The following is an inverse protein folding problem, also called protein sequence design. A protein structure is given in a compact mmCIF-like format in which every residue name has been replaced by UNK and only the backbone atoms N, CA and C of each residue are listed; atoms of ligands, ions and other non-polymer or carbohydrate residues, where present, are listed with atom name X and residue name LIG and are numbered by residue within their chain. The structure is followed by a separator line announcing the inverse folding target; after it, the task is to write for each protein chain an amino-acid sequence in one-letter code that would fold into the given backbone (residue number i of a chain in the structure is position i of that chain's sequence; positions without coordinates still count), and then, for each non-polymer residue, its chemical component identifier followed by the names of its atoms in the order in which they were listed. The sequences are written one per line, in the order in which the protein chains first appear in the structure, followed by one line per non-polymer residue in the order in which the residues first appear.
data_IF_717612100400
#
_entry.id   IF_717612100400
#
_cell.length_a   1.000
_cell.length_b   1.000
_cell.length_c   1.000
_cell.angle_alpha   90.00
_cell.angle_beta   90.00
_cell.angle_gamma   90.00
#
_symmetry.space_group_name_H-M   'P 1'
#
loop_
_entity.id
_entity.type
_entity.pdbx_description
1 polymer ?
#
# COMPACT_ATOMS: atom_id res chain seq x y z
N UNK A 1 -2.11 6.00 -15.77
CA UNK A 1 -2.65 4.62 -14.97
C UNK A 1 -1.40 3.65 -15.26
N UNK A 2 -0.37 3.44 -14.41
CA UNK A 2 0.86 2.78 -14.42
C UNK A 2 0.11 1.01 -14.91
N UNK A 3 1.21 0.44 -14.75
CA UNK A 3 1.21 -1.13 -15.21
C UNK A 3 1.09 -1.89 -13.66
N UNK A 4 0.89 -1.74 -12.74
CA UNK A 4 1.08 -1.84 -11.46
C UNK A 4 -0.30 -1.70 -11.49
N UNK A 5 -0.87 -0.41 -11.13
CA UNK A 5 -2.00 0.39 -10.93
C UNK A 5 -3.50 -0.41 -11.56
N UNK A 6 -3.56 -0.86 -13.32
CA UNK A 6 -4.03 -2.00 -13.76
C UNK A 6 -4.06 -3.37 -13.36
N UNK A 7 -2.65 -3.86 -12.66
CA UNK A 7 -3.09 -5.32 -12.29
C UNK A 7 -3.54 -4.57 -11.04
N UNK A 8 -3.43 -4.15 -10.22
CA UNK A 8 -4.54 -3.93 -8.95
C UNK A 8 -5.70 -3.74 -9.06
N UNK A 9 -6.22 -3.06 -9.77
CA UNK A 9 -7.41 -2.79 -10.37
C UNK A 9 -7.86 -4.27 -10.78
N UNK A 10 -7.57 -4.88 -11.27
CA UNK A 10 -7.62 -6.80 -11.89
C UNK A 10 -7.51 -7.68 -11.07
N UNK A 11 -6.59 -7.32 -10.23
CA UNK A 11 -6.11 -8.17 -9.02
C UNK A 11 -5.94 -9.14 -9.19
N UNK A 12 -5.20 -8.98 -10.06
CA UNK A 12 -3.66 -9.83 -11.01
C UNK A 12 -2.47 -9.99 -9.96
N UNK A 13 -2.61 -11.16 -8.90
CA UNK A 13 -1.72 -11.47 -8.03
C UNK A 13 -0.33 -11.64 -8.67
N UNK A 14 -0.21 -12.37 -9.39
CA UNK A 14 1.17 -12.79 -10.20
C UNK A 14 1.62 -11.66 -11.14
N UNK A 15 0.63 -10.77 -11.49
CA UNK A 15 1.56 -9.79 -12.52
C UNK A 15 2.15 -8.87 -11.15
N UNK A 16 1.15 -8.51 -10.13
CA UNK A 16 1.70 -7.70 -8.86
C UNK A 16 2.68 -8.25 -8.36
N UNK A 17 3.16 -9.28 -8.48
CA UNK A 17 4.46 -10.39 -8.07
C UNK A 17 5.77 -9.23 -8.47
N UNK A 18 5.11 -10.17 -9.73
CA UNK A 18 6.08 -9.81 -10.74
C UNK A 18 6.60 -8.42 -11.20
N UNK A 19 5.82 -7.33 -10.88
CA UNK A 19 6.25 -6.22 -10.91
C UNK A 19 7.16 -5.29 -9.71
N UNK A 20 6.03 -5.82 -8.49
CA UNK A 20 7.11 -5.63 -7.44
C UNK A 20 8.35 -6.40 -7.08
N UNK A 21 8.76 -7.71 -7.44
CA UNK A 21 10.03 -8.12 -7.45
C UNK A 21 10.94 -7.77 -8.40
N UNK A 22 10.88 -6.76 -8.78
CA UNK A 22 12.05 -6.15 -9.93
C UNK A 22 13.08 -5.41 -8.97
N UNK A 23 13.95 -5.63 -8.93
CA UNK A 23 15.01 -5.89 -7.21
C UNK A 23 15.93 -4.50 -7.50
N UNK A 24 15.60 -3.36 -7.81
CA UNK A 24 15.95 -2.24 -7.71
C UNK A 24 15.61 -0.89 -6.79
N UNK A 25 14.33 -1.43 -6.13
CA UNK A 25 13.74 -0.52 -5.07
C UNK A 25 12.68 0.46 -6.14
N UNK A 26 12.85 0.53 -7.61
CA UNK A 26 11.84 0.75 -8.10
C UNK A 26 10.56 0.45 -8.49
N UNK A 27 9.67 -1.14 -7.76
CA UNK A 27 9.10 -1.31 -7.62
C UNK A 27 7.96 -0.78 -6.31
N UNK A 28 9.21 -0.27 -5.59
CA UNK A 28 8.63 0.42 -4.27
C UNK A 28 8.32 1.60 -4.06
N UNK A 29 9.25 2.29 -5.33
CA UNK A 29 8.41 3.99 -5.77
C UNK A 29 7.43 3.89 -7.29
N UNK A 30 6.72 2.72 -7.55
CA UNK A 30 5.92 2.36 -8.31
C UNK A 30 4.66 1.97 -7.80
N UNK A 31 4.57 1.66 -6.56
CA UNK A 31 3.76 1.44 -5.71
C UNK A 31 2.66 2.60 -4.91
N UNK A 32 3.51 4.14 -5.09
CA UNK A 32 3.50 5.12 -4.64
C UNK A 32 3.33 6.16 -6.07
N UNK A 33 3.05 5.82 -6.99
CA UNK A 33 2.65 6.27 -8.50
C UNK A 33 1.00 6.33 -8.79
N UNK A 34 0.62 7.82 -8.14
CA UNK A 34 -0.75 8.02 -8.51
C UNK A 34 -1.50 7.84 -9.95
N UNK A 35 -2.92 7.64 -10.46
CA UNK A 35 -3.02 8.61 -11.38
C UNK A 35 -3.78 9.87 -11.65
N UNK A 36 -4.58 10.48 -12.45
CA UNK A 36 -5.07 11.86 -12.45
C UNK A 36 -5.98 12.04 -11.71
N UNK A 37 -6.48 11.17 -11.04
CA UNK A 37 -7.28 11.27 -9.39
C UNK A 37 -6.85 11.08 -8.47
N UNK A 38 -5.48 11.19 -8.38
CA UNK A 38 -4.59 10.67 -7.09
C UNK A 38 -4.89 9.22 -6.75
N UNK A 39 -5.56 8.65 -7.12
CA UNK A 39 -5.69 7.15 -6.87
C UNK A 39 -4.43 6.39 -7.23
N UNK A 40 -4.06 5.51 -5.53
CA UNK A 40 -2.76 5.00 -5.85
C UNK A 40 -3.21 3.77 -6.30
N UNK A 41 -2.17 2.23 -6.52
CA UNK A 41 -2.16 0.95 -6.31
C UNK A 41 -3.02 0.73 -5.66
N UNK A 42 -2.45 1.00 -4.39
CA UNK A 42 -3.57 0.38 -2.83
C UNK A 42 -4.96 0.83 -3.01
N UNK A 43 -5.11 2.26 -2.92
CA UNK A 43 -6.87 2.41 -3.72
C UNK A 43 -7.40 1.95 -4.79
N UNK A 44 -6.62 1.16 -5.45
CA UNK A 44 -8.00 0.55 -6.68
C UNK A 44 -7.56 -1.24 -6.18
N UNK A 45 -6.64 -1.64 -5.26
CA UNK A 45 -6.57 -3.16 -4.72
C UNK A 45 -8.02 -3.23 -3.39
N UNK A 46 -7.94 -2.36 -2.74
CA UNK A 46 -8.75 -1.87 -1.73
C UNK A 46 -10.22 -1.36 -1.76
N UNK A 47 -10.70 -0.85 -2.76
CA UNK A 47 -11.96 -0.48 -3.81
C UNK A 47 -12.34 -1.63 -4.35
N UNK A 48 -11.31 -2.30 -5.00
CA UNK A 48 -11.91 -3.52 -5.55
C UNK A 48 -11.61 -4.86 -4.59
N UNK A 49 -11.39 -4.52 -3.92
CA UNK A 49 -11.46 -5.85 -3.00
C UNK A 49 -10.52 -6.94 -2.60
N UNK A 50 -9.73 -6.94 -3.47
CA UNK A 50 -8.39 -7.70 -3.71
C UNK A 50 -7.80 -7.88 -2.91
N UNK A 51 -8.15 -8.70 -1.54
CA UNK A 51 -7.11 -8.69 -0.06
C UNK A 51 -5.66 -9.02 -0.52
N UNK A 52 -5.52 -9.91 -1.69
CA UNK A 52 -3.54 -10.43 -2.14
C UNK A 52 -3.08 -9.35 -2.86
N UNK A 53 -3.81 -8.37 -3.36
CA UNK A 53 -3.73 -7.42 -3.68
C UNK A 53 -2.84 -6.29 -3.02
N UNK A 54 -3.80 -6.51 -2.02
CA UNK A 54 -3.09 -5.37 -0.82
C UNK A 54 -2.19 -5.49 0.26
N UNK A 55 -2.03 -7.05 0.26
CA UNK A 55 -1.11 -7.76 1.29
C UNK A 55 -0.08 -7.77 0.17
N UNK A 56 0.24 -7.92 -1.01
CA UNK A 56 1.94 -7.42 -1.52
C UNK A 56 2.24 -6.21 -1.79
N UNK A 57 1.14 -5.22 -1.86
CA UNK A 57 1.28 -3.72 -1.52
C UNK A 57 1.68 -3.40 -0.46
N UNK A 58 1.25 -3.79 0.82
CA UNK A 58 1.51 -3.45 1.68
C UNK A 58 3.07 -3.83 2.50
N UNK A 59 3.07 -5.25 2.13
CA UNK A 59 4.46 -6.03 2.10
C UNK A 59 5.71 -5.26 1.24
N UNK A 60 5.37 -4.68 -0.14
CA UNK A 60 6.54 -3.70 -0.57
C UNK A 60 6.45 -2.42 -0.24
N UNK A 61 5.77 -2.03 0.82
CA UNK A 61 6.32 -0.61 1.51
C UNK A 61 4.97 0.68 1.10
N UNK A 62 4.20 -0.03 -0.14
CA UNK A 62 2.97 0.86 -0.14
C UNK A 62 2.61 1.84 0.41
N UNK A 63 2.36 2.78 0.71
CA UNK A 63 1.50 4.08 1.25
C UNK A 63 0.49 3.66 2.11
N UNK A 64 0.21 3.80 2.85
CA UNK A 64 -1.35 3.51 3.49
C UNK A 64 -2.14 4.78 4.20
N UNK A 65 -1.40 6.45 3.61
CA UNK A 65 -1.29 7.70 4.24
C UNK A 65 -1.64 8.30 3.34
N UNK A 66 -1.68 7.89 2.17
CA UNK A 66 -2.07 9.09 0.84
C UNK A 66 -3.28 8.94 0.33
N UNK A 67 -3.67 10.37 -0.19
CA UNK A 67 -5.05 10.00 -0.07
C UNK A 67 -5.58 10.71 -1.64
N UNK A 68 -7.27 9.97 -1.82
CA UNK A 68 -6.90 10.34 -3.56
C UNK A 68 -7.76 11.88 -3.94
N UNK A 69 -8.30 12.26 -4.86
CA UNK A 69 -8.51 13.63 -5.29
C UNK A 69 -9.96 13.74 -4.04
N UNK A 70 -10.50 13.03 -3.75
CA UNK A 70 -11.56 12.98 -2.78
C UNK A 70 -11.04 12.99 -1.20
N UNK A 71 -10.08 13.17 -0.90
CA UNK A 71 -9.48 13.12 0.57
C UNK A 71 -9.66 12.04 0.89
N UNK A 72 -9.88 10.81 0.53
CA UNK A 72 -9.86 9.76 0.77
C UNK A 72 -8.43 8.63 0.78
N UNK A 73 -8.54 8.28 1.48
CA UNK A 73 -7.06 6.73 2.21
C UNK A 73 -7.34 5.70 1.58
N UNK A 74 -6.82 4.87 1.14
CA UNK A 74 -7.10 3.59 0.66
C UNK A 74 -8.13 2.78 1.94
N UNK A 75 -7.85 2.94 2.76
CA UNK A 75 -8.48 2.16 4.62
C UNK A 75 -10.17 3.01 4.33
N UNK A 76 -10.20 4.07 3.15
CA UNK A 76 -11.60 4.53 3.59
C UNK A 76 -12.04 4.50 2.12
N UNK A 77 -11.46 3.83 0.94
CA UNK A 77 -11.97 3.22 -0.32
C UNK A 77 -12.33 1.98 -0.60
N UNK A 78 -12.70 1.20 0.64
CA UNK A 78 -13.09 -0.18 0.89
C UNK A 78 -14.40 -0.07 1.66
N UNK A 79 -15.17 -0.93 1.29
CA UNK A 79 -16.16 -1.28 2.35
C UNK A 79 -16.19 -2.68 3.26
N UNK A 80 -14.68 -3.40 3.21
CA UNK A 80 -14.42 -4.52 3.67
C UNK A 80 -13.24 -4.40 4.86
N UNK A 81 -14.45 -5.14 6.15
CA UNK A 81 -13.44 -4.58 7.46
C UNK A 81 -11.95 -5.01 7.41
N UNK A 82 -11.95 -6.87 7.29
CA UNK A 82 -10.75 -7.29 6.79
C UNK A 82 -9.50 -6.16 6.07
N UNK A 83 -10.11 -5.59 5.33
CA UNK A 83 -9.04 -5.20 4.35
C UNK A 83 -8.55 -3.87 4.95
N UNK A 84 -9.53 -3.06 5.56
CA UNK A 84 -9.59 -1.62 5.88
C UNK A 84 -8.76 -2.16 7.37
N UNK A 85 -8.60 -2.98 8.11
CA UNK A 85 -7.86 -3.35 9.55
C UNK A 85 -6.29 -3.90 9.16
N UNK A 86 -6.62 -4.83 8.07
CA UNK A 86 -5.25 -4.83 7.46
C UNK A 86 -4.15 -3.17 7.24
N UNK A 87 -4.97 -2.36 6.37
CA UNK A 87 -4.11 -1.17 5.84
C UNK A 87 -3.47 -0.08 7.47
N UNK A 88 -4.44 -0.31 8.36
CA UNK A 88 -4.62 0.24 9.38
C UNK A 88 -3.58 -0.06 10.45
N UNK A 89 -3.69 -1.75 10.58
CA UNK A 89 -2.51 -2.49 11.54
C UNK A 89 -1.47 -1.98 10.75
N UNK A 90 -0.66 -1.94 9.24
CA UNK A 90 0.28 -1.78 8.79
C UNK A 90 0.56 0.17 8.90
N UNK A 91 -0.27 0.57 8.76
CA UNK A 91 -0.56 1.84 9.24
C UNK A 91 0.13 1.57 10.42
N UNK A 92 -0.28 1.21 11.43
CA UNK A 92 0.63 1.38 13.24
C UNK A 92 1.63 0.97 13.06
N UNK A 93 1.83 -0.33 12.85
CA UNK A 93 3.14 -1.19 12.60
C UNK A 93 4.21 -0.17 12.20
N UNK A 94 4.41 0.63 11.45
CA UNK A 94 5.16 1.73 10.57
C UNK A 94 5.46 2.34 12.06
N UNK A 95 4.32 3.80 12.09
CA UNK A 95 4.55 4.19 13.70
C UNK A 95 5.25 3.58 14.51
N UNK A 96 5.08 2.34 15.11
CA UNK A 96 6.08 2.18 16.24
C UNK A 96 7.30 1.54 15.84
N UNK A 97 7.76 1.08 14.06
CA UNK A 97 8.74 0.71 13.76
C UNK A 97 9.41 2.29 13.90
N UNK A 98 9.16 3.57 13.80
CA UNK A 98 9.59 4.41 13.62
C UNK A 98 10.06 5.66 14.71
N UNK A 99 9.44 4.91 15.76
CA UNK A 99 9.81 5.48 17.32
C UNK A 99 11.17 5.05 17.60
N UNK A 100 11.81 6.09 17.90
CA UNK A 100 13.01 6.12 19.02
C UNK A 100 13.62 4.99 19.87
N UNK A 101 13.96 3.81 19.70
CA UNK A 101 14.67 3.03 20.86
C UNK A 101 14.67 3.79 21.78
N UNK A 102 14.52 3.68 23.29
CA UNK A 102 14.71 4.23 24.39
C UNK A 102 16.33 3.46 25.19
N UNK A 103 17.44 4.11 25.12
CA UNK A 103 18.24 4.04 26.20
C UNK A 103 19.29 3.18 25.90
N UNK A 104 20.28 3.44 25.04
CA UNK A 104 21.80 3.21 25.52
C UNK A 104 22.02 4.43 26.38
N UNK A 105 21.77 4.41 27.95
CA UNK A 105 22.95 5.31 28.79
C UNK A 105 24.08 3.94 28.72
N UNK A 106 25.14 4.94 28.08
CA UNK A 106 26.52 4.56 28.22
C UNK A 106 27.11 4.57 29.96
N UNK A 107 26.82 3.69 30.54
CA UNK A 107 27.87 4.19 32.05
C UNK A 107 28.91 4.01 31.89
#
# INVERSE_FOLDING_TARGET
ATALSRACRRGQCDVIGALLAGADGRARADADIPNDKWQYPLHFAAFKKHAEAVRLLLEHGASTTVSDRKGRTPAEDTSVPAIRDAILAERARRVSRSGIAPGKSLS
#
